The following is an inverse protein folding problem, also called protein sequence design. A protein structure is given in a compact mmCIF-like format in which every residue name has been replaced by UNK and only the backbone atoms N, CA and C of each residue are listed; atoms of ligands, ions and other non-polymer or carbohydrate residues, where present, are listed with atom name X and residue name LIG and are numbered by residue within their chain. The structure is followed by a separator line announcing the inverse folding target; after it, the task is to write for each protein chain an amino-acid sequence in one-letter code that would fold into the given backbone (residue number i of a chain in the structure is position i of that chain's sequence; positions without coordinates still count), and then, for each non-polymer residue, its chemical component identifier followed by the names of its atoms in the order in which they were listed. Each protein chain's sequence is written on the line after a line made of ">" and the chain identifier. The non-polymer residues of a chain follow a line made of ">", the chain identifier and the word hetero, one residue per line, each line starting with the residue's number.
data_IF_065114261104
#
_entry.id   IF_065114261104
#
_cell.length_a   1.000
_cell.length_b   1.000
_cell.length_c   1.000
_cell.angle_alpha   90.00
_cell.angle_beta   90.00
_cell.angle_gamma   90.00
#
_symmetry.space_group_name_H-M   'P 1'
#
loop_
_entity.id
_entity.type
_entity.pdbx_description
1 polymer ?
#
# COMPACT_ATOMS: atom_id res chain seq x y z
N UNK A 1 -3.73 18.67 -2.72
CA UNK A 1 -4.29 17.53 -3.07
C UNK A 1 -3.09 16.83 -3.94
N UNK A 2 -2.86 15.52 -3.53
CA UNK A 2 -2.02 14.88 -4.33
C UNK A 2 -2.17 13.98 -4.96
N UNK A 3 -1.78 12.93 -6.29
CA UNK A 3 -2.40 12.34 -7.25
C UNK A 3 -1.21 11.55 -7.14
N UNK A 4 -1.69 9.98 -6.88
CA UNK A 4 -1.12 8.92 -6.73
C UNK A 4 -1.09 7.90 -7.90
N UNK A 5 -0.48 7.63 -8.90
CA UNK A 5 -0.92 6.67 -9.87
C UNK A 5 -0.21 5.37 -9.90
N UNK A 6 -1.35 4.24 -9.71
CA UNK A 6 -0.76 2.95 -9.71
C UNK A 6 0.07 2.64 -11.14
N UNK A 7 0.84 2.19 -11.15
CA UNK A 7 1.71 1.84 -12.70
C UNK A 7 2.50 0.02 -12.52
N UNK A 8 2.28 -1.05 -13.02
CA UNK A 8 2.62 -1.97 -13.76
C UNK A 8 4.08 -2.13 -14.71
N UNK A 9 4.32 -1.32 -15.44
CA UNK A 9 5.09 -0.96 -16.47
C UNK A 9 5.58 -0.03 -17.08
N UNK A 10 7.48 0.00 -17.31
CA UNK A 10 7.99 0.78 -17.26
C UNK A 10 7.51 2.45 -18.48
N UNK A 11 6.25 1.80 -19.93
CA UNK A 11 5.73 2.94 -20.40
C UNK A 11 4.38 3.46 -19.44
N UNK A 12 3.92 3.03 -18.21
CA UNK A 12 2.91 3.35 -17.21
C UNK A 12 3.30 4.34 -16.21
N UNK A 13 4.64 4.28 -16.35
CA UNK A 13 5.77 4.96 -15.78
C UNK A 13 5.89 6.44 -16.21
N UNK A 14 6.09 5.82 -17.42
CA UNK A 14 6.88 7.38 -18.60
C UNK A 14 5.34 8.26 -18.85
N UNK A 15 4.01 7.76 -18.92
CA UNK A 15 2.82 8.49 -18.98
C UNK A 15 2.43 9.53 -17.67
N UNK A 16 2.71 8.47 -16.85
CA UNK A 16 2.37 9.19 -15.16
C UNK A 16 3.04 10.33 -15.45
N UNK A 17 4.72 10.22 -15.33
CA UNK A 17 5.13 11.49 -15.21
C UNK A 17 4.95 12.58 -16.12
N UNK A 18 5.10 12.05 -17.11
CA UNK A 18 4.14 13.46 -18.04
C UNK A 18 3.03 13.78 -18.02
N UNK A 19 1.91 13.17 -17.23
CA UNK A 19 1.00 13.33 -16.55
C UNK A 19 0.68 14.43 -15.36
N UNK A 20 2.00 14.38 -14.99
CA UNK A 20 2.49 15.35 -13.73
C UNK A 20 2.32 14.56 -12.50
N UNK A 21 1.75 13.40 -12.55
CA UNK A 21 1.31 12.73 -11.52
C UNK A 21 2.31 13.34 -10.37
N UNK A 22 2.48 12.82 -8.36
CA UNK A 22 2.81 13.24 -7.79
C UNK A 22 3.54 12.13 -7.34
N UNK A 23 3.12 11.24 -7.14
CA UNK A 23 3.81 9.87 -7.03
C UNK A 23 3.28 8.57 -7.84
N UNK A 24 4.15 7.66 -7.84
CA UNK A 24 3.28 6.11 -7.95
C UNK A 24 3.44 5.32 -7.32
N UNK A 25 2.23 4.25 -7.21
CA UNK A 25 2.46 3.08 -6.24
C UNK A 25 2.91 1.83 -8.01
N UNK A 26 4.06 1.42 -7.31
CA UNK A 26 5.22 0.49 -8.05
C UNK A 26 4.32 -1.01 -7.99
N UNK A 27 4.20 -1.53 -8.77
CA UNK A 27 3.18 -3.02 -8.90
C UNK A 27 4.07 -3.65 -10.15
N UNK A 28 3.44 -4.91 -9.91
CA UNK A 28 3.37 -5.61 -10.96
C UNK A 28 1.51 -6.12 -11.55
N UNK A 29 0.74 -7.01 -12.43
CA UNK A 29 -0.34 -7.42 -12.41
C UNK A 29 -1.54 -6.68 -12.52
N UNK A 30 -1.98 -5.18 -12.62
CA UNK A 30 -2.53 -4.08 -12.14
C UNK A 30 -4.17 -5.07 -12.64
N UNK A 31 -4.44 -5.84 -13.23
CA UNK A 31 -5.50 -6.47 -13.69
C UNK A 31 -5.98 -7.59 -12.24
N UNK A 32 -4.89 -7.46 -11.28
CA UNK A 32 -5.27 -8.90 -10.18
C UNK A 32 -4.94 -7.62 -8.79
N UNK A 33 -5.07 -6.45 -9.00
CA UNK A 33 -5.21 -5.37 -7.84
C UNK A 33 -3.50 -5.37 -7.19
N UNK A 34 -3.10 -5.53 -8.18
CA UNK A 34 -1.39 -5.20 -8.27
C UNK A 34 -0.87 -6.15 -7.43
N UNK A 35 0.38 -6.68 -7.82
CA UNK A 35 1.08 -7.48 -6.90
C UNK A 35 3.03 -6.77 -6.63
N UNK A 36 3.49 -7.25 -6.01
CA UNK A 36 5.10 -7.09 -6.14
C UNK A 36 5.63 -6.86 -7.22
N UNK A 37 6.17 -5.68 -8.10
CA UNK A 37 6.84 -5.35 -8.83
C UNK A 37 8.42 -6.19 -9.14
N UNK A 38 8.42 -6.39 -10.36
CA UNK A 38 9.95 -6.40 -10.81
C UNK A 38 11.27 -5.81 -10.41
N UNK A 39 12.30 -6.45 -9.91
CA UNK A 39 13.46 -5.56 -9.80
C UNK A 39 13.72 -4.82 -10.68
N UNK A 40 13.66 -5.07 -12.26
CA UNK A 40 14.11 -4.67 -12.89
C UNK A 40 13.17 -3.28 -13.34
N UNK A 41 12.18 -3.37 -13.13
CA UNK A 41 10.93 -2.11 -12.98
C UNK A 41 11.66 -0.91 -11.96
N UNK A 42 11.79 -1.36 -11.10
CA UNK A 42 12.33 -0.47 -9.47
C UNK A 42 13.62 0.16 -10.36
N UNK A 43 14.52 -0.79 -10.77
CA UNK A 43 15.67 -0.50 -11.19
C UNK A 43 15.75 0.46 -12.46
N UNK A 44 15.09 0.75 -13.10
CA UNK A 44 14.38 1.42 -14.35
C UNK A 44 13.99 2.79 -14.05
N UNK A 45 13.36 2.63 -12.99
CA UNK A 45 12.62 4.29 -12.47
C UNK A 45 13.27 4.95 -11.17
N UNK A 46 14.11 3.93 -10.50
CA UNK A 46 14.89 5.04 -9.20
C UNK A 46 15.58 6.15 -9.12
N UNK A 47 15.53 6.68 -10.55
CA UNK A 47 16.41 7.91 -10.70
C UNK A 47 15.27 8.85 -11.21
N UNK A 48 14.33 8.44 -11.37
CA UNK A 48 13.15 9.98 -11.28
C UNK A 48 12.75 10.52 -9.62
N UNK A 49 12.50 11.73 -10.39
CA UNK A 49 12.53 12.78 -9.23
C UNK A 49 10.31 12.02 -8.78
N UNK A 50 9.88 11.37 -9.09
CA UNK A 50 8.06 11.21 -8.73
C UNK A 50 8.65 10.47 -7.44
N UNK A 51 7.94 10.85 -6.20
CA UNK A 51 7.46 9.78 -5.32
C UNK A 51 7.54 8.06 -5.83
N UNK A 52 8.00 7.15 -4.96
CA UNK A 52 8.07 5.53 -5.59
C UNK A 52 7.92 4.42 -4.34
N UNK A 53 6.07 4.21 -4.22
CA UNK A 53 6.14 3.33 -3.10
C UNK A 53 5.76 1.74 -3.79
N UNK A 54 6.32 1.42 -3.01
CA UNK A 54 6.41 -0.39 -3.89
C UNK A 54 5.83 -1.70 -3.27
N UNK A 55 4.56 -1.65 -4.20
CA UNK A 55 3.71 -2.77 -3.55
C UNK A 55 4.55 -4.31 -3.00
N UNK A 56 3.90 -4.67 -1.55
CA UNK A 56 4.82 -5.70 -1.36
C UNK A 56 3.32 -7.20 -1.25
N UNK A 57 3.24 -7.40 -1.95
CA UNK A 57 2.00 -8.41 -2.16
C UNK A 57 2.16 -10.12 -3.36
N UNK A 58 2.80 -10.71 -2.98
CA UNK A 58 3.30 -11.96 -3.02
C UNK A 58 2.34 -12.56 -3.90
N UNK A 59 1.07 -12.52 -4.04
CA UNK A 59 0.26 -13.25 -4.77
C UNK A 59 -1.08 -12.57 -4.64
N UNK A 60 -2.21 -13.10 -6.10
CA UNK A 60 -3.31 -12.54 -5.71
C UNK A 60 -4.34 -13.05 -4.74
N UNK A 61 -5.87 -12.75 -4.68
CA UNK A 61 -6.64 -13.23 -3.58
C UNK A 61 -6.66 -12.28 -2.69
N UNK A 62 -6.81 -13.65 -1.55
CA UNK A 62 -6.71 -12.71 0.01
C UNK A 62 -5.91 -12.15 0.50
N UNK A 63 -5.41 -11.55 1.59
CA UNK A 63 -4.71 -10.92 2.17
C UNK A 63 -3.95 -11.73 3.51
N UNK A 64 -4.45 -12.74 3.48
CA UNK A 64 -3.89 -13.90 5.05
C UNK A 64 -2.91 -14.85 4.18
N UNK A 65 -1.65 -14.46 4.66
CA UNK A 65 -0.07 -15.21 3.82
C UNK A 65 -0.34 -16.47 4.69
N UNK A 66 0.50 -17.36 3.92
CA UNK A 66 1.50 -18.68 4.92
C UNK A 66 2.45 -18.01 5.11
N UNK A 67 3.30 -18.62 6.14
CA UNK A 67 4.60 -18.01 6.82
C UNK A 67 5.59 -18.34 5.67
N UNK A 68 5.38 -18.94 4.36
CA UNK A 68 6.47 -18.69 3.36
C UNK A 68 6.33 -17.67 2.65
N UNK A 69 5.33 -17.10 2.14
CA UNK A 69 4.65 -16.12 1.83
C UNK A 69 4.89 -15.15 2.41
N UNK A 70 4.84 -14.68 3.64
CA UNK A 70 5.03 -14.17 4.32
C UNK A 70 7.07 -13.26 4.80
N UNK A 71 7.77 -14.85 4.84
CA UNK A 71 8.94 -14.72 4.30
C UNK A 71 9.08 -13.93 2.83
N UNK A 72 8.65 -14.50 2.18
CA UNK A 72 8.79 -13.82 0.71
C UNK A 72 8.65 -12.63 0.51
N UNK A 73 7.73 -11.73 1.20
CA UNK A 73 7.37 -10.27 1.38
C UNK A 73 8.48 -9.73 2.55
N UNK A 74 8.94 -10.77 3.26
CA UNK A 74 10.36 -9.77 3.95
C UNK A 74 11.62 -9.70 3.06
N UNK A 75 11.91 -11.25 2.50
CA UNK A 75 12.47 -11.10 1.45
C UNK A 75 12.95 -9.92 0.53
N UNK A 76 11.64 -9.40 -0.53
CA UNK A 76 10.86 -8.08 -0.77
C UNK A 76 11.65 -6.93 -0.07
N UNK A 77 11.25 -7.09 0.68
CA UNK A 77 11.76 -5.36 1.46
C UNK A 77 13.30 -5.43 1.49
N UNK A 78 13.78 -6.38 1.74
CA UNK A 78 15.53 -6.24 2.10
C UNK A 78 15.93 -6.13 0.48
N UNK A 79 15.49 -6.31 -0.36
CA UNK A 79 15.78 -6.57 -2.19
C UNK A 79 15.51 -4.70 -1.94
N UNK A 80 14.35 -4.55 -1.96
CA UNK A 80 13.76 -3.23 -2.52
C UNK A 80 14.33 -1.87 -1.72
N UNK A 81 14.62 -2.18 -0.01
CA UNK A 81 15.61 -1.44 0.29
C UNK A 81 16.73 -0.62 -0.23
N UNK A 82 17.61 -1.70 -1.53
CA UNK A 82 18.75 -1.05 -2.02
C UNK A 82 18.50 -0.05 -3.06
N UNK A 83 17.82 0.06 -3.50
CA UNK A 83 16.83 1.29 -4.45
C UNK A 83 16.59 2.93 -3.97
N UNK A 84 16.67 3.56 -4.67
CA UNK A 84 15.89 4.53 -4.65
C UNK A 84 14.11 4.64 -4.41
N UNK A 85 14.11 4.85 -3.02
CA UNK A 85 12.60 4.70 -2.98
C UNK A 85 12.01 5.61 -1.91
N UNK A 86 10.59 5.57 -1.85
CA UNK A 86 10.41 6.28 -0.65
C UNK A 86 9.57 5.12 0.27
N UNK A 87 8.64 4.64 0.10
CA UNK A 87 8.36 3.58 0.73
C UNK A 87 7.43 2.25 0.44
N UNK A 88 7.02 2.05 1.53
CA UNK A 88 6.29 0.62 0.79
C UNK A 88 4.51 0.03 1.14
N UNK A 89 4.25 -0.57 0.49
CA UNK A 89 2.92 -0.90 0.37
C UNK A 89 2.54 -2.11 0.59
N UNK A 90 1.53 -2.19 1.83
CA UNK A 90 0.99 -3.85 2.49
C UNK A 90 0.15 -4.24 2.93
N UNK A 91 -0.53 -4.80 3.21
CA UNK A 91 -1.74 -5.35 4.21
C UNK A 91 -1.23 -6.57 4.70
N UNK A 92 -1.99 -7.06 5.66
CA UNK A 92 -1.99 -8.47 6.08
C UNK A 92 -3.37 -8.70 7.37
N UNK A 93 -4.18 -9.18 6.80
CA UNK A 93 -5.11 -10.09 7.64
C UNK A 93 -4.89 -11.72 7.82
N UNK A 94 -5.29 -11.88 9.63
CA UNK A 94 -5.77 -13.11 10.29
C UNK A 94 -6.41 -14.05 9.53
N UNK A 95 -6.55 -15.31 9.70
CA UNK A 95 -7.49 -16.08 9.62
C UNK A 95 -8.83 -15.86 9.68
N UNK A 96 -9.35 -14.79 10.66
CA UNK A 96 -10.25 -14.42 10.85
C UNK A 96 -10.68 -12.75 10.31
N UNK A 97 -10.10 -12.54 9.36
CA UNK A 97 -10.38 -11.28 8.25
C UNK A 97 -10.25 -9.96 9.58
N UNK A 98 -9.33 -10.06 10.73
CA UNK A 98 -8.65 -9.13 11.43
C UNK A 98 -7.16 -8.45 10.90
N UNK A 99 -7.01 -7.39 10.83
CA UNK A 99 -5.88 -6.82 10.69
C UNK A 99 -4.54 -7.56 11.80
N UNK A 100 -3.76 -8.06 10.73
CA UNK A 100 -2.52 -8.63 11.72
C UNK A 100 -1.52 -7.48 12.01
N UNK A 101 -2.08 -7.09 13.04
CA UNK A 101 -0.84 -6.47 13.73
C UNK A 101 0.47 -6.53 13.45
N UNK A 102 0.60 -7.80 14.40
CA UNK A 102 2.18 -8.44 14.94
C UNK A 102 3.07 -8.67 13.60
N UNK A 103 2.52 -9.61 12.26
CA UNK A 103 2.97 -9.07 11.23
C UNK A 103 3.33 -8.02 10.37
N UNK A 104 2.63 -7.16 10.18
CA UNK A 104 2.83 -5.63 9.47
C UNK A 104 3.29 -5.16 10.41
N UNK A 105 3.71 -5.10 11.98
CA UNK A 105 5.05 -4.61 12.81
C UNK A 105 6.31 -5.14 12.07
N UNK A 106 6.08 -6.69 12.01
CA UNK A 106 7.77 -7.07 11.33
C UNK A 106 8.08 -6.41 10.01
N UNK A 107 7.22 -5.87 9.11
CA UNK A 107 7.29 -5.57 8.27
C UNK A 107 7.38 -4.25 8.26
N UNK A 108 6.79 -3.22 9.38
CA UNK A 108 7.43 -2.17 9.38
C UNK A 108 8.44 -1.70 9.89
N UNK A 109 9.02 -2.72 11.13
CA UNK A 109 10.73 -2.70 11.30
C UNK A 109 11.35 -2.75 10.64
N UNK A 110 11.36 -4.09 9.97
CA UNK A 110 12.29 -4.31 8.59
C UNK A 110 12.10 -3.10 7.42
N UNK A 111 11.26 -2.91 6.91
CA UNK A 111 11.18 -1.43 6.08
C UNK A 111 11.80 -0.14 6.59
N UNK A 112 12.39 0.18 7.67
CA UNK A 112 13.14 1.51 8.12
C UNK A 112 14.40 1.29 7.34
N UNK A 113 14.46 2.96 6.75
CA UNK A 113 13.96 4.11 7.47
C UNK A 113 12.75 4.55 6.48
N UNK A 114 12.39 3.51 5.87
CA UNK A 114 11.09 3.75 4.85
C UNK A 114 9.94 3.73 5.34
N UNK A 115 8.68 4.68 4.29
CA UNK A 115 7.61 5.06 5.15
C UNK A 115 6.69 3.84 4.49
N UNK A 116 5.70 3.97 5.51
CA UNK A 116 4.79 2.71 4.82
C UNK A 116 3.45 2.80 5.12
N UNK A 117 2.63 2.47 3.64
CA UNK A 117 1.65 2.97 3.38
C UNK A 117 0.36 1.26 3.54
N UNK A 118 -0.65 1.46 4.49
CA UNK A 118 -1.48 0.51 4.07
C UNK A 118 -2.12 0.22 3.22
N UNK A 119 -2.66 -0.62 2.32
CA UNK A 119 -3.49 -0.98 1.62
C UNK A 119 -4.84 -1.39 2.00
N UNK A 120 -5.40 -1.84 0.49
CA UNK A 120 -6.71 -2.01 0.85
C UNK A 120 -6.81 -3.32 1.33
N UNK A 121 -6.37 -3.54 1.85
CA UNK A 121 -6.62 -4.90 3.14
C UNK A 121 -7.46 -4.50 3.77
N UNK A 122 -7.30 -3.21 4.42
CA UNK A 122 -8.30 -2.80 5.35
C UNK A 122 -9.76 -2.74 5.16
N UNK A 123 -10.00 -2.83 3.68
CA UNK A 123 -11.59 -2.99 3.45
C UNK A 123 -11.72 -4.07 3.73
N UNK A 124 -11.21 -4.78 4.09
CA UNK A 124 -11.65 -6.02 3.88
C UNK A 124 -11.81 -7.00 5.53
N UNK A 125 -11.04 -6.35 6.05
CA UNK A 125 -10.71 -6.13 7.83
C UNK A 125 -12.67 -5.71 8.60
N UNK A 126 -12.69 -6.76 9.22
CA UNK A 126 -14.08 -6.95 10.52
C UNK A 126 -13.81 -5.59 11.23
N UNK A 127 -12.69 -5.09 11.37
CA UNK A 127 -12.69 -4.03 12.50
C UNK A 127 -12.08 -2.74 12.28
N UNK A 128 -12.23 -2.23 10.72
CA UNK A 128 -11.35 -1.17 10.10
C UNK A 128 -11.50 -0.05 11.39
N UNK A 129 -12.61 0.44 11.85
CA UNK A 129 -12.60 1.68 12.42
C UNK A 129 -12.29 1.84 13.35
N UNK A 130 -12.51 0.23 14.43
CA UNK A 130 -11.87 0.50 15.83
C UNK A 130 -10.47 0.12 15.86
N UNK A 131 -10.10 -0.47 14.35
CA UNK A 131 -8.15 -0.59 14.28
C UNK A 131 -7.64 0.73 14.20
N UNK A 132 -8.04 1.76 13.51
CA UNK A 132 -7.76 3.23 13.27
C UNK A 132 -6.42 3.82 14.59
N UNK A 133 -6.71 3.90 15.95
CA UNK A 133 -5.16 3.94 16.13
C UNK A 133 -4.56 3.24 16.53
N UNK A 134 -4.41 1.86 16.48
CA UNK A 134 -3.64 0.74 16.26
C UNK A 134 -2.76 1.13 14.88
N UNK A 135 -3.67 1.06 13.93
CA UNK A 135 -3.18 1.22 12.52
C UNK A 135 -1.77 2.73 12.78
N UNK A 136 -2.22 3.69 13.27
CA UNK A 136 -1.45 4.78 13.31
C UNK A 136 -0.12 4.87 14.51
N UNK A 137 -0.28 4.25 15.54
CA UNK A 137 0.27 3.27 16.51
C UNK A 137 1.35 2.65 15.82
N UNK A 138 1.44 1.70 14.87
CA UNK A 138 1.99 1.19 14.32
C UNK A 138 3.04 1.78 13.26
N UNK A 139 2.73 2.40 13.17
CA UNK A 139 3.78 3.87 12.27
C UNK A 139 3.41 3.95 10.75
N UNK A 140 1.89 3.58 10.17
CA UNK A 140 1.54 3.63 8.63
C UNK A 140 1.42 5.06 8.79
N UNK A 141 1.94 5.86 7.66
CA UNK A 141 1.64 7.50 7.09
C UNK A 141 0.33 7.40 6.59
N UNK A 142 0.25 6.94 5.85
CA UNK A 142 -1.49 6.93 4.38
C UNK A 142 -2.38 5.29 4.64
N UNK A 143 -4.08 5.27 4.49
CA UNK A 143 -4.29 4.30 4.24
C UNK A 143 -4.61 4.46 2.75
N UNK A 144 -4.76 3.44 2.18
CA UNK A 144 -5.85 3.20 0.72
C UNK A 144 -6.73 2.48 1.22
N UNK A 145 -8.07 3.22 0.82
CA UNK A 145 -9.08 2.55 0.99
C UNK A 145 -10.74 2.95 0.06
N UNK A 146 -11.34 1.71 -0.37
CA UNK A 146 -12.48 2.19 -0.63
C UNK A 146 -13.72 2.52 0.63
N UNK A 147 -13.71 2.68 1.57
CA UNK A 147 -14.47 3.01 2.72
C UNK A 147 -15.44 1.25 2.64
N UNK A 148 -14.49 0.46 2.62
CA UNK A 148 -14.90 -0.84 2.55
C UNK A 148 -16.35 -1.18 1.74
N UNK A 149 -16.13 -0.84 0.48
CA UNK A 149 -17.03 -1.01 -0.55
C UNK A 149 -15.94 -1.38 -1.83
N UNK A 150 -16.79 -1.52 -3.32
CA UNK A 150 -16.43 -2.22 -4.11
C UNK A 150 -15.34 -0.24 -5.19
N UNK A 151 -16.03 0.06 -5.01
CA UNK A 151 -15.62 1.57 -5.28
C UNK A 151 -15.49 2.60 -4.54
N UNK A 152 -14.42 3.38 -4.54
CA UNK A 152 -14.82 4.70 -3.33
C UNK A 152 -16.09 5.66 -3.30
N UNK A 153 -16.44 5.59 -4.25
CA UNK A 153 -18.04 6.62 -4.75
C UNK A 153 -18.77 6.08 -3.80
N UNK A 154 -19.15 4.82 -3.73
CA UNK A 154 -19.81 3.69 -2.99
C UNK A 154 -19.54 4.43 -0.86
N UNK A 155 -18.50 4.30 -0.75
CA UNK A 155 -18.04 4.16 0.65
C UNK A 155 -17.32 5.42 0.86
N UNK A 156 -18.22 6.80 0.41
CA UNK A 156 -17.72 8.10 0.47
C UNK A 156 -18.01 8.67 2.26
N UNK A 157 -19.62 7.90 2.44
CA UNK A 157 -19.21 8.48 4.44
C UNK A 157 -18.20 8.22 5.03
N UNK A 158 -17.48 6.40 5.21
CA UNK A 158 -16.94 5.79 5.92
C UNK A 158 -15.74 6.97 5.24
N UNK A 159 -15.28 6.98 4.07
CA UNK A 159 -13.71 8.01 4.06
C UNK A 159 -14.06 9.04 4.45
N UNK A 160 -15.03 10.36 4.42
CA UNK A 160 -15.39 11.41 4.84
C UNK A 160 -15.61 11.15 6.59
N UNK A 161 -15.92 10.26 7.44
CA UNK A 161 -15.52 9.72 8.57
C UNK A 161 -14.27 10.17 9.00
N UNK A 162 -13.55 8.95 8.53
CA UNK A 162 -12.24 8.76 8.61
C UNK A 162 -11.09 10.22 8.24
N UNK A 163 -11.70 10.70 7.31
CA UNK A 163 -11.13 12.08 7.23
C UNK A 163 -10.84 13.20 7.86
N UNK A 164 -12.40 13.03 8.15
CA UNK A 164 -12.65 14.48 9.79
C UNK A 164 -12.43 13.89 11.04
N UNK A 165 -12.25 12.54 11.07
CA UNK A 165 -11.51 11.99 12.85
C UNK A 165 -9.93 11.91 12.77
N UNK A 166 -9.34 11.57 11.28
CA UNK A 166 -8.08 11.09 11.58
C UNK A 166 -6.89 12.08 10.25
N UNK A 167 -7.19 12.56 9.76
CA UNK A 167 -6.57 13.75 8.72
C UNK A 167 -5.40 14.16 9.10
N UNK A 168 -5.17 14.75 10.60
CA UNK A 168 -4.09 15.28 11.42
C UNK A 168 -2.91 14.29 12.10
N UNK A 169 -3.47 12.68 11.67
CA UNK A 169 -2.59 11.84 11.97
C UNK A 169 -1.80 11.16 11.37
N UNK A 170 -3.26 10.32 10.51
CA UNK A 170 -2.65 9.36 9.10
C UNK A 170 -3.32 10.11 7.51
N UNK A 171 -2.64 10.24 6.79
CA UNK A 171 -3.31 10.51 5.26
C UNK A 171 -4.51 9.19 4.93
N UNK A 172 -5.72 9.94 4.55
CA UNK A 172 -6.57 8.88 4.32
C UNK A 172 -6.43 9.18 2.59
N UNK A 173 -6.22 8.20 1.68
CA UNK A 173 -6.49 8.01 0.24
C UNK A 173 -7.56 7.33 -0.06
N UNK A 174 -8.15 7.81 -0.91
CA UNK A 174 -9.71 7.43 -1.45
C UNK A 174 -8.66 6.62 -2.77
N UNK A 175 -9.08 5.64 -2.96
CA UNK A 175 -8.99 4.41 -4.35
C UNK A 175 -10.14 3.18 -4.75
N UNK A 176 -9.99 3.09 -6.06
CA UNK A 176 -10.83 1.90 -6.48
C UNK A 176 -12.42 2.48 -7.23
N UNK A 177 -11.90 3.27 -8.51
CA UNK A 177 -13.56 3.90 -9.11
C UNK A 177 -12.44 4.81 -10.05
#
# INVERSE_FOLDING_TARGET
>A
MKLEICIDSYQSFLNAEKAGADRVEVCSSLALDGLTPSVGLVSLIENSKLEKFIMIRPREGDFSYSDEEFLQMKKEIEIFKNYKIDGFVFGILDKEDNLDFKRMKELIDLARPFSCVLHRAVDYSKDFEASMDRIIDLGFIRILTSGQKEKAIEGLDLIKKLQENYRKRIEIMAGSG
#
